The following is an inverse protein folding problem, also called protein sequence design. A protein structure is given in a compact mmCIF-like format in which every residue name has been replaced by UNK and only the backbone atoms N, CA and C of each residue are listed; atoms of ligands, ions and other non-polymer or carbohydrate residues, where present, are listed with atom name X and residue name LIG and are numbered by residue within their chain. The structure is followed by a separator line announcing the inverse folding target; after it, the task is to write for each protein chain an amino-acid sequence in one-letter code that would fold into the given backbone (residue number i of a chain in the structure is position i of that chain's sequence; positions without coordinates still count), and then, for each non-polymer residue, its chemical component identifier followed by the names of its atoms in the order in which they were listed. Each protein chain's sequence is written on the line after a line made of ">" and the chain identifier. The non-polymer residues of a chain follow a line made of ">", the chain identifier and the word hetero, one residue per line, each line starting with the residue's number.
data_IF_660400186511
#
_entry.id   IF_660400186511
#
_cell.length_a   1.000
_cell.length_b   1.000
_cell.length_c   1.000
_cell.angle_alpha   90.00
_cell.angle_beta   90.00
_cell.angle_gamma   90.00
#
_symmetry.space_group_name_H-M   'P 1'
#
loop_
_entity.id
_entity.type
_entity.pdbx_description
1 polymer ?
#
# COMPACT_ATOMS: atom_id res chain seq x y z
N UNK A 1 43.57 42.01 8.14
CA UNK A 1 42.02 42.71 7.83
C UNK A 1 41.47 41.60 7.24
N UNK A 2 40.42 40.68 7.87
CA UNK A 2 39.92 39.38 7.18
C UNK A 2 38.81 39.94 6.07
N UNK A 3 38.80 38.72 5.12
CA UNK A 3 37.96 38.29 4.29
C UNK A 3 36.70 37.86 4.68
N UNK A 4 35.51 38.35 5.07
CA UNK A 4 34.27 38.48 4.93
C UNK A 4 34.13 37.00 4.76
N UNK A 5 33.62 35.61 5.93
CA UNK A 5 33.29 34.32 5.12
C UNK A 5 31.81 34.66 4.39
N UNK A 6 31.91 34.05 3.61
CA UNK A 6 30.28 34.47 2.77
C UNK A 6 29.71 33.20 3.50
N UNK A 7 28.37 33.13 4.33
CA UNK A 7 27.39 31.59 5.07
C UNK A 7 27.25 31.14 3.94
N UNK A 8 27.56 29.92 3.70
CA UNK A 8 27.11 29.21 2.53
C UNK A 8 25.57 28.31 3.37
N UNK A 9 25.06 28.76 2.82
CA UNK A 9 23.12 28.93 2.86
C UNK A 9 22.63 27.69 3.25
N UNK A 10 21.94 27.28 4.15
CA UNK A 10 21.28 25.64 4.03
C UNK A 10 20.10 25.88 3.05
N UNK A 11 20.22 25.89 1.78
CA UNK A 11 19.08 25.43 0.96
C UNK A 11 19.27 24.28 0.03
N UNK A 12 18.72 23.23 0.86
CA UNK A 12 18.54 21.59 0.30
C UNK A 12 16.60 21.92 0.79
N UNK A 13 16.00 21.99 -0.69
CA UNK A 13 14.51 22.69 -0.65
C UNK A 13 14.00 20.96 0.03
N UNK A 14 13.39 21.23 1.12
CA UNK A 14 12.81 19.45 0.76
C UNK A 14 12.07 19.13 0.18
N UNK A 15 12.21 17.51 -0.69
CA UNK A 15 11.58 17.22 -1.08
C UNK A 15 10.32 17.82 -1.72
N UNK A 16 9.76 17.81 -2.89
CA UNK A 16 8.35 18.42 -2.91
C UNK A 16 7.32 17.06 -1.89
N UNK A 17 6.54 17.55 -0.89
CA UNK A 17 5.90 17.11 -0.06
C UNK A 17 4.17 17.31 -1.04
N UNK A 18 4.69 16.55 -2.05
CA UNK A 18 3.16 15.32 -2.46
C UNK A 18 2.99 15.00 -1.09
N UNK A 19 1.55 14.87 -0.58
CA UNK A 19 1.35 14.29 0.27
C UNK A 19 1.46 13.03 -0.14
N UNK A 20 2.19 12.19 0.17
CA UNK A 20 2.37 10.80 0.68
C UNK A 20 0.72 10.21 0.71
N UNK A 21 -0.22 10.68 -0.24
CA UNK A 21 -1.48 10.11 0.48
C UNK A 21 -1.56 8.56 0.19
N UNK A 22 -1.58 8.14 1.42
CA UNK A 22 -1.72 6.73 1.49
C UNK A 22 -2.56 5.89 0.69
N UNK A 23 -2.11 5.05 -0.03
CA UNK A 23 -2.57 4.38 -1.16
C UNK A 23 -4.48 3.89 -0.84
N UNK A 24 -5.35 4.58 -1.31
CA UNK A 24 -6.46 4.12 -0.76
C UNK A 24 -6.66 2.76 -0.81
N UNK A 25 -7.53 1.88 0.37
CA UNK A 25 -7.43 0.58 0.64
C UNK A 25 -8.46 0.30 -0.92
N UNK A 26 -7.77 -1.02 -0.94
CA UNK A 26 -8.66 -1.53 -2.20
C UNK A 26 -9.20 -2.24 -1.57
N UNK A 27 -10.81 -1.98 -2.27
CA UNK A 27 -12.19 -2.56 -1.85
C UNK A 27 -12.16 -3.49 -2.69
N UNK A 28 -12.49 -4.75 -1.67
CA UNK A 28 -12.48 -6.28 -2.38
C UNK A 28 -14.08 -6.79 -1.76
N UNK A 29 -14.21 -8.21 -2.37
CA UNK A 29 -15.66 -8.43 -1.82
C UNK A 29 -15.28 -10.29 -1.59
N UNK A 30 -16.34 -10.75 -1.11
CA UNK A 30 -16.40 -11.98 -0.81
C UNK A 30 -16.13 -12.94 -1.84
N UNK A 31 -16.55 -12.14 -3.24
CA UNK A 31 -15.91 -12.98 -4.59
C UNK A 31 -14.53 -13.32 -5.08
N UNK A 32 -13.99 -12.50 -4.45
CA UNK A 32 -12.70 -11.87 -4.49
C UNK A 32 -11.47 -13.11 -3.88
N UNK A 33 -12.39 -13.65 -2.86
CA UNK A 33 -11.76 -14.68 -2.13
C UNK A 33 -11.43 -15.94 -2.76
N UNK A 34 -10.52 -16.69 -2.34
CA UNK A 34 -9.41 -16.36 -1.37
C UNK A 34 -9.05 -14.84 -1.87
N UNK A 35 -8.54 -14.20 -1.49
CA UNK A 35 -7.68 -12.82 -1.64
C UNK A 35 -6.16 -13.24 -1.92
N UNK A 36 -5.82 -13.26 -3.39
CA UNK A 36 -4.54 -13.50 -3.94
C UNK A 36 -4.18 -11.81 -4.06
N UNK A 37 -2.41 -11.42 -3.39
CA UNK A 37 -1.51 -10.28 -3.97
C UNK A 37 -0.51 -11.05 -4.55
N UNK A 38 -0.42 -10.34 -6.02
CA UNK A 38 -1.56 -9.60 -6.75
C UNK A 38 -2.34 -10.26 -7.53
N UNK A 39 -3.40 -9.52 -7.53
CA UNK A 39 -4.33 -9.36 -8.46
C UNK A 39 -4.32 -10.31 -10.27
N UNK A 40 -5.45 -10.91 -10.60
CA UNK A 40 -5.19 -10.85 -12.16
C UNK A 40 -5.77 -9.59 -13.09
N UNK A 41 -4.62 -8.69 -12.99
CA UNK A 41 -5.10 -7.89 -14.03
C UNK A 41 -4.56 -6.61 -13.15
N UNK A 42 -3.73 -6.55 -12.02
CA UNK A 42 -3.09 -5.52 -11.63
C UNK A 42 -1.64 -5.26 -12.03
N UNK A 43 -1.27 -4.40 -12.30
CA UNK A 43 0.28 -3.56 -12.50
C UNK A 43 1.23 -4.43 -11.81
N UNK A 44 0.58 -4.59 -10.55
CA UNK A 44 2.09 -5.06 -9.48
C UNK A 44 2.25 -6.38 -9.97
N UNK A 45 1.83 -7.41 -10.88
CA UNK A 45 1.66 -8.78 -11.20
C UNK A 45 3.16 -9.28 -11.06
N UNK A 46 3.94 -8.55 -11.29
CA UNK A 46 4.99 -8.97 -11.15
C UNK A 46 5.94 -8.71 -10.24
N UNK A 47 6.16 -7.80 -9.24
CA UNK A 47 6.68 -7.32 -8.47
C UNK A 47 7.31 -7.96 -7.15
N UNK A 48 6.28 -9.10 -7.19
CA UNK A 48 6.32 -10.42 -6.13
C UNK A 48 5.64 -11.74 -6.18
N UNK A 49 6.06 -12.50 -5.59
CA UNK A 49 5.24 -14.11 -4.99
C UNK A 49 3.76 -14.12 -5.05
N UNK A 50 2.28 -14.69 -5.89
CA UNK A 50 1.22 -14.40 -5.32
C UNK A 50 1.33 -15.07 -4.06
N UNK A 51 0.56 -14.28 -3.36
CA UNK A 51 0.40 -14.05 -1.60
C UNK A 51 -1.32 -14.91 -1.21
N UNK A 52 -1.25 -15.01 -0.64
CA UNK A 52 -2.81 -15.26 -0.09
C UNK A 52 -3.05 -14.04 1.25
N UNK A 53 -3.94 -13.55 1.24
CA UNK A 53 -4.27 -12.77 2.19
C UNK A 53 -5.41 -13.14 3.05
N UNK A 54 -5.24 -13.52 4.35
CA UNK A 54 -6.49 -14.26 5.12
C UNK A 54 -7.57 -12.74 5.28
N UNK A 55 -8.24 -12.07 4.44
CA UNK A 55 -8.71 -11.07 4.94
C UNK A 55 -10.34 -11.59 5.77
N UNK A 56 -10.92 -12.51 5.53
CA UNK A 56 -11.62 -13.15 5.74
C UNK A 56 -11.85 -13.50 7.29
N UNK A 57 -11.03 -13.95 7.63
CA UNK A 57 -10.71 -14.18 9.30
C UNK A 57 -10.01 -13.28 9.98
N UNK A 58 -10.02 -11.79 9.15
CA UNK A 58 -9.55 -10.84 10.06
C UNK A 58 -11.04 -10.22 10.72
N UNK A 59 -10.56 -9.97 11.74
CA UNK A 59 -11.70 -9.24 12.42
C UNK A 59 -12.71 -7.65 12.01
N UNK A 60 -11.51 -6.71 11.45
CA UNK A 60 -11.20 -5.90 10.68
C UNK A 60 -11.87 -6.12 9.47
N UNK A 61 -12.12 -7.02 8.86
CA UNK A 61 -11.75 -7.13 7.37
C UNK A 61 -11.03 -6.33 6.52
N UNK A 62 -9.67 -6.18 6.75
CA UNK A 62 -8.82 -5.25 6.46
C UNK A 62 -7.81 -6.56 6.55
N UNK A 63 -6.77 -6.38 5.33
CA UNK A 63 -5.37 -6.63 5.53
C UNK A 63 -4.51 -6.10 4.44
N UNK A 64 -3.16 -6.15 5.16
CA UNK A 64 -1.89 -5.03 4.01
C UNK A 64 -1.02 -6.38 3.57
N UNK A 65 -0.97 -6.41 2.67
CA UNK A 65 0.32 -6.99 1.83
C UNK A 65 1.35 -6.86 2.38
N UNK A 66 2.32 -7.97 2.87
CA UNK A 66 3.49 -7.43 3.70
C UNK A 66 4.73 -7.35 2.19
N UNK A 67 4.06 -7.41 1.32
CA UNK A 67 5.64 -7.03 -0.09
C UNK A 67 5.14 -5.90 -0.50
N UNK A 68 3.98 -5.19 -0.75
CA UNK A 68 3.42 -4.53 -1.93
C UNK A 68 3.36 -3.17 -0.70
N UNK A 69 2.85 -3.70 0.72
CA UNK A 69 1.92 -2.54 0.96
C UNK A 69 1.20 -2.07 1.09
N UNK A 70 0.49 -2.54 0.06
CA UNK A 70 -1.27 -2.04 -0.48
C UNK A 70 -2.32 -2.86 0.90
N UNK A 71 -2.71 -1.80 1.16
CA UNK A 71 -4.33 -2.23 1.98
C UNK A 71 -5.09 -2.67 1.21
N UNK A 72 -6.21 -3.60 1.95
CA UNK A 72 -7.24 -4.36 0.88
C UNK A 72 -8.18 -4.01 2.29
N UNK A 73 -9.60 -4.03 2.08
CA UNK A 73 -10.91 -3.79 2.31
C UNK A 73 -11.85 -4.80 1.89
N UNK A 74 -12.15 -5.79 3.06
CA UNK A 74 -13.46 -6.57 2.59
C UNK A 74 -14.67 -6.03 2.50
N UNK A 75 -15.47 -5.49 1.59
CA UNK A 75 -17.06 -5.43 1.65
C UNK A 75 -17.74 -6.27 1.35
N UNK A 76 -18.60 -6.61 2.87
CA UNK A 76 -19.83 -7.66 2.74
C UNK A 76 -19.53 -8.84 3.41
N UNK A 77 -20.90 -9.22 3.08
CA UNK A 77 -20.43 -10.86 3.83
C UNK A 77 -19.95 -11.84 3.09
N UNK A 78 -18.83 -12.48 3.93
CA UNK A 78 -18.06 -13.68 3.28
C UNK A 78 -19.11 -14.82 3.33
N UNK A 79 -19.24 -14.91 2.34
CA UNK A 79 -20.03 -16.18 1.57
C UNK A 79 -18.79 -17.41 1.14
N UNK A 80 -18.54 -18.02 2.80
CA UNK A 80 -17.77 -19.25 2.81
C UNK A 80 -18.37 -20.09 1.76
N UNK A 81 -18.40 -20.38 0.84
CA UNK A 81 -18.61 -21.91 -0.49
C UNK A 81 -16.66 -22.39 -0.32
N UNK A 82 -17.13 -23.68 0.20
CA UNK A 82 -16.22 -24.28 0.18
C UNK A 82 -15.77 -25.36 -0.65
#
# INVERSE_FOLDING_TARGET
>A
MEHPALPIGPDNPPPPTKPVTAPEPIKVQAADLPLSCPRPGDELWNMHPRVYLPIDETPDRRATCPYCGAVYELEGEVSKAH
#
